data_IF_311658737111
#
_entry.id   IF_311658737111
#
_cell.length_a   1.000
_cell.length_b   1.000
_cell.length_c   1.000
_cell.angle_alpha   90.00
_cell.angle_beta   90.00
_cell.angle_gamma   90.00
#
_symmetry.space_group_name_H-M   'P 1'
#
loop_
_entity.id
_entity.type
_entity.pdbx_description
1 polymer ?
#
# COMPACT_ATOMS: atom_id res chain seq x y z
N UNK A 1 46.81 -28.90 -14.13
CA UNK A 1 46.06 -28.48 -12.87
C UNK A 1 44.80 -26.88 -12.66
N UNK A 2 45.78 -26.30 -13.85
CA UNK A 2 44.97 -24.67 -14.12
C UNK A 2 43.66 -25.10 -14.84
N UNK A 3 43.27 -26.08 -15.69
CA UNK A 3 42.07 -25.92 -16.24
C UNK A 3 41.11 -26.53 -15.97
N UNK A 4 41.20 -27.25 -14.95
CA UNK A 4 40.11 -27.86 -14.05
C UNK A 4 39.39 -27.05 -13.08
N UNK A 5 40.17 -25.91 -12.63
CA UNK A 5 39.76 -24.84 -11.72
C UNK A 5 39.22 -23.77 -12.35
N UNK A 6 38.98 -23.09 -13.85
CA UNK A 6 38.34 -22.11 -14.64
C UNK A 6 37.02 -22.79 -14.91
N UNK A 7 36.86 -24.32 -14.94
CA UNK A 7 35.57 -24.76 -15.63
C UNK A 7 34.83 -25.29 -14.51
N UNK A 8 35.37 -25.26 -13.69
CA UNK A 8 34.38 -25.24 -11.80
C UNK A 8 34.32 -23.78 -11.97
N UNK A 9 35.11 -22.53 -11.73
CA UNK A 9 34.48 -21.13 -11.57
C UNK A 9 33.36 -21.32 -12.64
N UNK A 10 33.51 -21.09 -14.26
CA UNK A 10 32.57 -21.71 -14.56
C UNK A 10 31.11 -21.70 -14.77
N UNK A 11 30.85 -23.08 -13.93
CA UNK A 11 29.65 -23.67 -13.54
C UNK A 11 29.22 -23.16 -12.41
N UNK A 12 30.04 -22.63 -11.51
CA UNK A 12 29.48 -21.70 -10.21
C UNK A 12 29.30 -20.46 -10.31
N UNK A 13 30.23 -19.66 -11.81
CA UNK A 13 29.10 -18.44 -11.99
C UNK A 13 28.05 -18.66 -12.72
N UNK A 14 27.76 -19.46 -13.42
CA UNK A 14 26.44 -20.07 -14.15
C UNK A 14 25.59 -20.80 -13.06
N UNK A 15 25.77 -21.51 -12.40
CA UNK A 15 24.88 -22.03 -11.33
C UNK A 15 24.35 -20.88 -10.29
N UNK A 16 25.41 -20.10 -10.05
CA UNK A 16 24.99 -18.84 -9.25
C UNK A 16 24.21 -17.61 -10.03
N UNK A 17 24.45 -17.51 -10.93
CA UNK A 17 23.72 -17.09 -12.10
C UNK A 17 22.28 -17.05 -12.04
N UNK A 18 21.97 -18.76 -12.68
CA UNK A 18 20.50 -19.14 -12.65
C UNK A 18 20.18 -19.40 -10.71
N UNK A 19 20.88 -19.64 -9.42
CA UNK A 19 20.05 -19.37 -8.35
C UNK A 19 19.58 -17.84 -8.26
N UNK A 20 19.89 -17.15 -8.73
CA UNK A 20 19.87 -15.40 -8.31
C UNK A 20 18.61 -14.90 -9.15
N UNK A 21 18.55 -15.80 -10.50
CA UNK A 21 17.52 -15.49 -11.10
C UNK A 21 16.23 -16.15 -10.49
N UNK A 22 16.45 -17.51 -9.78
CA UNK A 22 14.87 -18.20 -9.34
C UNK A 22 14.85 -17.17 -7.71
N UNK A 23 16.18 -16.65 -7.21
CA UNK A 23 15.49 -16.03 -6.17
C UNK A 23 15.03 -14.79 -6.44
N UNK A 24 15.15 -14.30 -7.75
CA UNK A 24 14.20 -12.79 -8.44
C UNK A 24 12.61 -13.29 -8.23
N UNK A 25 12.47 -14.31 -8.66
CA UNK A 25 10.98 -14.91 -8.57
C UNK A 25 10.16 -15.13 -7.11
N UNK A 26 11.25 -14.77 -5.94
CA UNK A 26 10.61 -14.83 -4.58
C UNK A 26 11.12 -13.06 -4.24
N UNK A 27 11.55 -12.34 -5.06
CA UNK A 27 11.75 -11.28 -4.21
C UNK A 27 10.27 -10.38 -4.24
N UNK A 28 8.95 -11.31 -3.49
CA UNK A 28 8.13 -10.36 -3.38
C UNK A 28 8.15 -10.25 -1.68
N UNK A 29 9.26 -10.22 -0.89
CA UNK A 29 9.19 -9.89 0.13
C UNK A 29 9.08 -8.57 1.05
N UNK A 30 8.67 -7.78 0.19
CA UNK A 30 8.32 -6.28 0.28
C UNK A 30 7.92 -6.24 1.82
N UNK A 31 9.01 -5.89 2.50
CA UNK A 31 8.74 -5.82 4.21
C UNK A 31 7.91 -4.16 4.64
N UNK A 32 6.44 -4.47 4.62
CA UNK A 32 5.64 -3.62 4.59
C UNK A 32 5.90 -3.35 6.18
N UNK A 33 6.51 -2.45 6.25
CA UNK A 33 6.19 -2.23 8.08
C UNK A 33 5.53 -0.50 8.13
N UNK A 34 4.79 -0.55 8.87
CA UNK A 34 3.84 1.15 9.00
C UNK A 34 4.57 2.13 9.28
N UNK A 35 5.05 2.75 8.47
CA UNK A 35 6.05 3.66 8.55
C UNK A 35 5.82 4.71 7.85
N UNK A 36 5.65 5.78 7.49
CA UNK A 36 6.00 7.11 6.60
C UNK A 36 7.29 7.65 6.73
N UNK A 37 7.85 7.23 5.55
CA UNK A 37 9.48 8.15 5.63
C UNK A 37 10.48 7.22 5.22
N UNK A 38 11.09 7.86 4.45
CA UNK A 38 12.93 7.66 3.71
C UNK A 38 13.67 7.03 5.55
N UNK A 39 12.92 7.35 6.84
CA UNK A 39 13.71 6.83 7.85
C UNK A 39 13.03 5.21 7.98
N UNK A 40 11.80 5.28 8.12
CA UNK A 40 11.58 3.84 7.90
C UNK A 40 12.30 2.79 6.79
N UNK A 41 12.24 3.55 5.20
CA UNK A 41 13.17 2.25 4.68
C UNK A 41 14.40 2.21 4.96
N UNK A 42 15.05 3.29 5.56
CA UNK A 42 16.69 3.28 5.64
C UNK A 42 16.60 2.41 6.91
N UNK A 43 15.75 2.35 7.73
CA UNK A 43 15.62 1.43 9.17
C UNK A 43 15.83 0.11 8.21
N UNK A 44 14.72 -0.20 8.05
CA UNK A 44 14.14 -1.70 7.67
C UNK A 44 15.30 -2.10 6.68
N UNK A 45 15.84 -1.40 5.98
CA UNK A 45 16.99 -1.72 4.35
C UNK A 45 18.16 -1.92 4.93
N UNK A 46 18.67 -1.20 6.44
CA UNK A 46 19.74 -1.21 7.21
C UNK A 46 19.76 -2.65 8.51
N UNK A 47 18.54 -2.99 8.82
CA UNK A 47 18.26 -4.15 9.49
C UNK A 47 18.39 -4.99 8.84
N UNK A 48 17.54 -4.85 7.41
CA UNK A 48 17.46 -6.71 6.93
C UNK A 48 19.00 -6.65 6.06
N UNK A 49 19.91 -6.14 5.67
CA UNK A 49 21.12 -6.05 5.13
C UNK A 49 22.04 -6.37 6.23
N UNK A 50 22.23 -5.65 7.44
CA UNK A 50 22.73 -6.10 8.48
C UNK A 50 22.93 -7.72 9.09
N UNK A 51 21.67 -8.27 9.05
CA UNK A 51 21.40 -9.27 9.17
C UNK A 51 21.82 -10.54 8.41
N UNK A 52 21.47 -9.99 6.82
CA UNK A 52 22.05 -10.97 5.77
C UNK A 52 23.77 -10.77 5.69
N UNK A 53 24.19 -9.54 5.66
CA UNK A 53 25.50 -9.29 5.84
C UNK A 53 26.06 -10.19 6.76
N UNK A 54 25.78 -10.11 8.41
CA UNK A 54 26.07 -11.19 9.25
C UNK A 54 26.51 -12.91 8.93
N UNK A 55 25.44 -13.31 7.98
CA UNK A 55 25.39 -14.55 7.72
C UNK A 55 26.33 -15.11 7.04
N UNK A 56 26.36 -13.99 5.68
CA UNK A 56 26.95 -14.02 4.58
C UNK A 56 29.05 -13.99 4.73
N UNK A 57 29.02 -13.13 5.62
CA UNK A 57 30.21 -12.24 6.32
C UNK A 57 30.90 -13.71 7.12
N UNK A 58 30.39 -14.39 7.87
CA UNK A 58 30.76 -15.60 8.27
C UNK A 58 31.51 -16.78 7.69
N UNK A 59 31.03 -16.89 6.37
CA UNK A 59 31.13 -18.22 5.70
C UNK A 59 32.67 -17.18 4.46
N UNK A 60 32.74 -16.32 4.75
CA UNK A 60 34.13 -15.19 4.12
C UNK A 60 35.67 -15.51 4.78
N UNK A 61 36.48 -16.20 3.81
CA UNK A 61 37.72 -16.27 4.67
C UNK A 61 38.56 -14.57 5.02
N UNK A 62 38.59 -13.82 6.15
CA UNK A 62 39.17 -12.69 6.57
C UNK A 62 38.06 -11.80 6.44
N UNK A 63 36.74 -12.07 6.62
CA UNK A 63 35.30 -11.40 6.93
C UNK A 63 34.97 -11.62 8.16
N UNK A 64 34.53 -10.87 8.96
CA UNK A 64 34.17 -11.35 10.75
C UNK A 64 32.84 -11.07 10.46
N UNK A 65 31.70 -12.05 10.96
CA UNK A 65 30.38 -11.19 11.03
C UNK A 65 29.75 -9.99 11.69
N UNK A 66 30.66 -9.55 11.67
CA UNK A 66 30.67 -7.97 12.32
C UNK A 66 30.94 -7.11 11.02
N UNK A 67 32.09 -7.14 10.83
CA UNK A 67 32.26 -6.49 9.26
C UNK A 67 31.28 -6.63 8.08
N UNK A 68 30.86 -7.98 8.01
CA UNK A 68 29.45 -8.55 6.82
C UNK A 68 28.48 -7.76 7.20
N UNK A 69 28.04 -7.55 9.01
CA UNK A 69 26.84 -6.98 9.22
C UNK A 69 26.82 -5.44 9.00
N UNK A 70 27.99 -4.62 9.44
CA UNK A 70 28.64 -3.00 9.01
C UNK A 70 28.03 -3.15 7.60
N UNK A 71 29.01 -3.67 6.56
CA UNK A 71 28.68 -3.30 5.33
C UNK A 71 27.53 -3.84 4.96
N UNK A 72 26.51 -4.86 5.43
CA UNK A 72 25.63 -5.19 5.15
C UNK A 72 24.24 -3.63 5.21
N UNK A 73 24.56 -3.47 6.48
CA UNK A 73 23.57 -2.32 6.97
C UNK A 73 23.40 -1.01 6.19
N UNK A 74 24.87 -0.70 5.63
CA UNK A 74 25.09 0.47 5.35
C UNK A 74 24.66 0.30 3.86
N UNK A 75 24.86 -0.65 2.70
CA UNK A 75 24.29 -1.25 1.66
C UNK A 75 22.42 -1.09 1.93
N UNK A 76 22.15 -2.16 2.96
CA UNK A 76 20.69 -1.98 2.82
C UNK A 76 20.18 -0.81 3.24
N UNK A 77 21.22 0.05 4.27
CA UNK A 77 20.43 1.45 4.65
C UNK A 77 20.61 2.27 3.14
N UNK A 78 21.58 2.50 2.37
CA UNK A 78 21.11 3.23 0.92
C UNK A 78 20.03 3.28 0.07
N UNK A 79 20.16 1.85 0.28
CA UNK A 79 18.94 1.18 -0.72
C UNK A 79 17.49 1.57 -0.33
N UNK A 80 17.28 1.06 1.02
CA UNK A 80 16.06 1.64 1.69
C UNK A 80 15.73 3.42 2.04
N UNK A 81 16.80 3.77 1.68
CA UNK A 81 16.84 5.29 1.78
C UNK A 81 16.29 5.92 0.74
N UNK A 82 16.79 5.34 -0.51
CA UNK A 82 16.31 5.59 -1.87
C UNK A 82 14.84 5.55 -2.06
N UNK A 83 14.15 4.28 -1.83
CA UNK A 83 12.87 3.73 -1.73
C UNK A 83 12.11 4.19 -1.43
N UNK A 84 12.32 4.75 0.39
CA UNK A 84 11.83 5.73 1.09
C UNK A 84 11.33 7.01 0.82
N UNK A 85 12.09 7.94 0.21
CA UNK A 85 11.64 9.42 -0.79
C UNK A 85 10.04 8.98 -1.65
N UNK A 86 10.33 7.84 -2.85
CA UNK A 86 9.42 8.06 -3.51
C UNK A 86 8.00 7.30 -3.06
N UNK A 87 8.03 6.91 -2.06
CA UNK A 87 6.86 6.84 -0.98
C UNK A 87 6.21 7.66 -0.72
N UNK A 88 7.06 8.80 0.02
CA UNK A 88 6.43 10.02 0.66
C UNK A 88 5.63 10.58 -0.11
N UNK A 89 6.51 10.60 -1.23
CA UNK A 89 5.84 11.18 -2.65
C UNK A 89 4.10 10.87 -2.89
N UNK A 90 4.35 9.42 -3.21
CA UNK A 90 3.14 8.34 -3.00
C UNK A 90 1.95 8.85 -2.20
N UNK A 91 2.68 8.97 -1.05
CA UNK A 91 1.75 9.07 0.56
C UNK A 91 0.76 9.98 0.11
N UNK A 92 1.85 11.46 -0.39
CA UNK A 92 0.87 13.05 -0.85
C UNK A 92 -0.48 12.92 -1.91
N UNK A 93 0.05 12.13 -2.89
CA UNK A 93 -0.69 11.40 -3.82
C UNK A 93 -1.90 10.86 -3.23
N UNK A 94 -1.74 10.01 -2.85
CA UNK A 94 -2.65 9.38 -2.16
C UNK A 94 -3.44 9.84 -1.35
N UNK A 95 -2.95 10.93 -0.38
CA UNK A 95 -3.78 11.34 0.42
C UNK A 95 -5.22 12.65 -0.39
N UNK A 96 -4.40 12.76 -1.19
CA UNK A 96 -5.44 13.84 -2.67
C UNK A 96 -6.57 12.90 -2.99
N UNK A 97 -5.67 11.48 -3.48
CA UNK A 97 -7.26 10.62 -3.88
C UNK A 97 -7.91 9.79 -2.96
N UNK A 98 -7.76 9.78 -1.96
CA UNK A 98 -8.20 9.49 -0.68
C UNK A 98 -9.71 10.83 -0.09
N UNK A 99 -9.38 11.87 -0.44
CA UNK A 99 -10.39 13.08 -0.33
C UNK A 99 -11.23 13.28 -1.42
N UNK A 100 -10.99 12.38 -2.84
CA UNK A 100 -12.03 11.82 -4.20
C UNK A 100 -12.23 10.88 -3.40
N UNK A 101 -11.92 9.53 -3.05
CA UNK A 101 -12.62 8.31 -2.77
C UNK A 101 -13.99 8.77 -1.82
N UNK A 102 -13.14 9.64 -0.68
CA UNK A 102 -14.50 9.89 0.30
C UNK A 102 -15.58 10.60 -0.38
N UNK A 103 -15.38 11.36 -1.34
CA UNK A 103 -16.42 12.19 -2.48
C UNK A 103 -17.39 11.22 -2.91
N UNK A 104 -16.72 10.52 -3.98
CA UNK A 104 -17.04 9.35 -4.73
C UNK A 104 -18.22 8.06 -4.07
N UNK A 105 -17.40 7.93 -2.81
CA UNK A 105 -17.77 6.78 -1.89
C UNK A 105 -19.37 7.41 -1.55
N UNK A 106 -19.58 8.81 -1.04
CA UNK A 106 -20.70 9.47 -0.52
C UNK A 106 -21.54 9.43 -1.40
N UNK A 107 -21.43 9.72 -3.19
CA UNK A 107 -21.78 9.89 -4.65
C UNK A 107 -22.07 8.00 -4.81
N UNK A 108 -21.53 7.54 -4.95
CA UNK A 108 -21.69 5.71 -5.26
C UNK A 108 -22.61 5.38 -4.13
N UNK A 109 -22.87 5.41 -2.95
CA UNK A 109 -23.91 4.70 -1.57
C UNK A 109 -25.03 6.45 -1.54
N UNK A 110 -24.92 6.49 -2.46
CA UNK A 110 -26.40 7.58 -2.79
C UNK A 110 -27.27 7.17 -3.49
N UNK A 111 -28.63 7.38 -2.82
CA UNK A 111 -30.16 6.78 -3.71
C UNK A 111 -30.76 8.33 -4.31
N UNK A 112 -31.21 8.64 -4.84
CA UNK A 112 -31.35 9.17 -5.27
C UNK A 112 -33.37 8.78 -5.54
N UNK A 113 -33.94 9.60 -4.59
CA UNK A 113 -35.95 9.44 -4.25
C UNK A 113 -36.63 10.59 -4.87
N UNK A 114 -37.23 10.35 -5.79
CA UNK A 114 -37.20 11.60 -7.04
C UNK A 114 -39.23 11.73 -6.15
N UNK A 115 -39.57 12.92 -5.68
CA UNK A 115 -40.60 13.12 -4.88
C UNK A 115 -41.53 14.24 -5.43
N UNK A 116 -42.57 13.75 -6.12
CA UNK A 116 -43.44 14.57 -7.28
C UNK A 116 -44.50 15.20 -6.50
N UNK A 117 -44.61 16.02 -6.44
CA UNK A 117 -45.34 17.29 -6.14
C UNK A 117 -46.70 17.71 -6.32
N UNK A 118 -47.65 18.54 -5.62
CA UNK A 118 -48.85 18.72 -5.86
C UNK A 118 -49.32 19.29 -6.85
N UNK A 119 -48.14 20.24 -7.22
CA UNK A 119 -48.23 20.91 -8.60
C UNK A 119 -47.70 20.13 -10.12
N UNK A 120 -47.09 19.20 -9.65
CA UNK A 120 -47.03 17.90 -10.47
C UNK A 120 -44.75 18.44 -10.82
N UNK A 121 -44.13 19.41 -9.66
CA UNK A 121 -43.06 19.73 -10.27
C UNK A 121 -42.16 18.22 -9.13
N UNK A 122 -40.94 18.17 -9.38
CA UNK A 122 -40.83 16.89 -8.67
C UNK A 122 -39.44 17.52 -8.02
N UNK A 123 -38.78 17.07 -6.67
CA UNK A 123 -37.95 17.21 -5.86
C UNK A 123 -36.91 16.12 -5.39
N UNK A 124 -35.70 16.25 -5.59
CA UNK A 124 -34.65 15.48 -5.55
C UNK A 124 -34.14 15.28 -4.15
N UNK A 125 -34.34 14.07 -4.01
CA UNK A 125 -33.62 13.88 -2.67
C UNK A 125 -32.33 13.29 -2.62
N UNK A 126 -31.58 13.68 -2.18
CA UNK A 126 -30.20 12.46 -1.85
C UNK A 126 -30.06 11.90 -0.74
N UNK A 127 -30.45 10.40 -0.41
CA UNK A 127 -29.95 9.82 1.09
C UNK A 127 -28.36 8.48 0.81
N UNK A 128 -27.58 9.19 1.26
CA UNK A 128 -26.75 8.18 1.28
C UNK A 128 -26.83 7.28 2.84
N UNK A 129 -26.15 5.83 2.20
CA UNK A 129 -26.44 4.56 3.12
C UNK A 129 -25.35 4.96 4.06
N UNK A 130 -25.45 4.23 5.76
CA UNK A 130 -24.78 4.33 6.28
C UNK A 130 -25.11 3.26 6.92
N UNK A 131 -24.32 1.98 6.75
CA UNK A 131 -24.48 0.82 7.46
C UNK A 131 -26.15 0.04 7.37
N UNK A 132 -26.56 -0.15 7.77
CA UNK A 132 -28.12 -0.63 7.58
C UNK A 132 -28.94 0.20 7.61
N UNK A 133 -28.53 2.07 7.96
CA UNK A 133 -29.69 2.59 7.82
C UNK A 133 -29.23 3.67 6.31
N UNK A 134 -30.57 4.36 5.83
CA UNK A 134 -30.12 5.70 5.18
C UNK A 134 -30.24 6.80 5.65
N UNK A 135 -29.61 7.73 5.52
CA UNK A 135 -29.75 9.40 6.12
C UNK A 135 -30.04 10.34 5.11
N UNK A 136 -30.42 11.01 4.98
CA UNK A 136 -31.43 12.34 4.57
C UNK A 136 -30.48 13.43 4.57
N UNK A 137 -30.79 14.73 3.74
CA UNK A 137 -30.01 16.29 4.36
C UNK A 137 -29.96 16.79 4.93
N UNK A 138 -30.73 16.16 5.69
CA UNK A 138 -30.97 17.14 7.38
C UNK A 138 -30.79 16.02 8.23
N UNK A 139 -30.10 15.11 8.11
CA UNK A 139 -29.29 14.29 9.57
C UNK A 139 -30.43 13.38 10.01
N UNK A 140 -31.40 13.49 8.99
CA UNK A 140 -32.56 12.18 9.49
C UNK A 140 -31.91 10.86 9.53
N UNK A 141 -32.54 9.70 9.83
CA UNK A 141 -32.30 8.24 9.62
C UNK A 141 -33.45 7.42 9.62
N UNK A 142 -32.76 6.54 8.32
CA UNK A 142 -34.01 5.79 8.00
C UNK A 142 -33.66 4.07 7.87
N UNK A 143 -34.10 2.92 8.70
CA UNK A 143 -33.87 1.71 8.54
C UNK A 143 -34.17 1.33 7.35
N UNK A 144 -34.44 1.34 6.42
CA UNK A 144 -34.72 1.10 4.68
C UNK A 144 -34.43 2.47 3.65
N UNK A 145 -34.99 1.91 2.63
CA UNK A 145 -35.20 2.73 1.95
C UNK A 145 -36.25 3.52 1.96
N UNK A 146 -36.26 4.89 2.18
CA UNK A 146 -37.73 5.70 2.31
C UNK A 146 -38.76 5.44 1.36
N UNK A 147 -39.71 5.28 1.74
CA UNK A 147 -40.83 5.57 0.60
C UNK A 147 -41.44 7.15 0.09
N UNK A 148 -42.11 7.54 -0.50
CA UNK A 148 -42.34 8.99 -1.21
C UNK A 148 -43.18 9.57 0.07
N UNK A 149 -44.14 8.49 0.52
CA UNK A 149 -44.70 9.19 1.39
C UNK A 149 -43.62 9.46 3.36
N UNK A 150 -43.08 9.15 3.36
CA UNK A 150 -42.16 9.53 4.63
C UNK A 150 -41.16 10.69 4.43
N UNK A 151 -40.97 10.81 3.14
CA UNK A 151 -40.25 12.14 3.00
C UNK A 151 -40.84 13.54 2.58
N UNK A 152 -41.94 13.18 1.96
CA UNK A 152 -43.10 14.64 1.25
C UNK A 152 -42.99 15.43 2.36
N UNK A 153 -43.59 14.82 3.63
CA UNK A 153 -43.87 16.20 4.70
C UNK A 153 -42.66 17.00 5.47
N UNK A 154 -41.36 16.26 4.83
CA UNK A 154 -40.48 17.28 4.85
C UNK A 154 -39.69 17.90 4.02
N UNK A 155 -39.97 17.39 2.72
CA UNK A 155 -39.27 17.81 1.50
C UNK A 155 -40.39 18.18 -0.05
N UNK A 156 -41.58 17.26 0.24
CA UNK A 156 -42.65 17.90 -0.49
C UNK A 156 -43.27 19.39 -0.23
N UNK A 157 -43.62 20.19 -1.15
CA UNK A 157 -44.37 21.53 -0.86
C UNK A 157 -45.66 21.35 -2.37
#
# INVERSE_FOLDING_TARGET
MKIMNIQLLKKYTSFGCCICLLFSLFTGCATEHPGSGTGTGVGVGAGAGALAGAIAGNKIEGVSTAEGAIAGALIGGLLGGVMGNQKDAMKQQNASVNRRLDAVSRDANSTVVNITNTNGSTTPVYLHRSGNQWIGPRGEAYNGIPTHEQLRPVYGF
#
